data_IF_028382708007
#
_entry.id   IF_028382708007
#
_cell.length_a   1.000
_cell.length_b   1.000
_cell.length_c   1.000
_cell.angle_alpha   90.00
_cell.angle_beta   90.00
_cell.angle_gamma   90.00
#
_symmetry.space_group_name_H-M   'P 1'
#
loop_
_entity.id
_entity.type
_entity.pdbx_description
1 polymer ?
#
# COMPACT_ATOMS: atom_id res chain seq x y z
N UNK A 1 19.12 9.94 28.35
CA UNK A 1 18.79 8.63 27.76
C UNK A 1 17.76 9.21 26.41
N UNK A 2 18.79 8.87 25.74
CA UNK A 2 18.14 9.50 23.95
C UNK A 2 17.13 8.36 23.39
N UNK A 3 15.29 8.52 23.53
CA UNK A 3 14.99 6.98 23.10
C UNK A 3 14.65 7.15 21.54
N UNK A 4 15.27 6.12 21.03
CA UNK A 4 15.77 6.17 19.84
C UNK A 4 14.34 5.10 18.91
N UNK A 5 13.47 6.82 18.55
CA UNK A 5 12.23 6.68 17.72
C UNK A 5 12.68 5.38 16.75
N UNK A 6 11.40 4.40 16.94
CA UNK A 6 11.58 3.09 15.55
C UNK A 6 11.69 4.01 14.66
N UNK A 7 12.66 3.09 13.66
CA UNK A 7 12.70 3.95 11.99
C UNK A 7 11.84 3.74 11.45
N UNK A 8 10.49 3.72 10.95
CA UNK A 8 9.41 3.49 10.40
C UNK A 8 9.93 4.33 9.12
N UNK A 9 10.21 2.73 8.34
CA UNK A 9 10.26 2.72 7.20
C UNK A 9 9.77 3.59 6.27
N UNK A 10 10.67 4.71 5.97
CA UNK A 10 9.73 5.71 5.02
C UNK A 10 9.14 5.21 3.42
N UNK A 11 8.97 3.88 3.21
CA UNK A 11 8.18 3.46 1.76
C UNK A 11 7.54 2.88 2.34
N UNK A 12 6.82 2.73 3.50
CA UNK A 12 5.79 2.07 4.14
C UNK A 12 4.43 3.59 4.70
N UNK A 13 5.24 4.72 3.89
CA UNK A 13 4.20 5.59 4.55
C UNK A 13 2.59 5.97 3.55
N UNK A 14 2.83 5.40 2.42
CA UNK A 14 1.18 5.65 1.50
C UNK A 14 1.15 4.27 0.70
N UNK A 15 0.23 4.43 0.47
CA UNK A 15 -0.48 2.71 -0.28
C UNK A 15 -1.22 3.41 -1.16
N UNK A 16 -1.55 2.48 -2.57
CA UNK A 16 -1.97 2.53 -3.65
C UNK A 16 -3.50 2.21 -4.12
N UNK A 17 -4.29 2.47 -4.60
CA UNK A 17 -5.44 2.06 -5.44
C UNK A 17 -5.35 0.13 -5.27
N UNK A 18 -4.72 -0.39 -5.54
CA UNK A 18 -4.26 -1.54 -5.28
C UNK A 18 -4.12 -2.73 -4.28
N UNK A 19 -3.60 -1.70 -3.46
CA UNK A 19 -3.48 -2.13 -1.86
C UNK A 19 -4.92 -1.83 -1.04
N UNK A 20 -5.53 -1.00 -1.57
CA UNK A 20 -7.27 -0.89 -1.03
C UNK A 20 -8.08 -1.74 -1.41
N UNK A 21 -7.80 -2.00 -2.95
CA UNK A 21 -8.39 -3.07 -3.38
C UNK A 21 -8.62 -4.11 -3.09
N UNK A 22 -6.94 -4.75 -2.34
CA UNK A 22 -7.00 -6.17 -1.61
C UNK A 22 -7.35 -6.12 -0.49
N UNK A 23 -7.35 -5.13 0.14
CA UNK A 23 -7.72 -5.03 1.61
C UNK A 23 -9.19 -5.17 1.98
N UNK A 24 -10.16 -4.31 0.79
CA UNK A 24 -11.50 -4.55 0.60
C UNK A 24 -11.87 -6.00 0.01
N UNK A 25 -10.99 -6.79 -0.14
CA UNK A 25 -11.60 -8.05 -0.56
C UNK A 25 -12.24 -7.59 -1.72
N UNK A 26 -11.93 -6.46 -2.69
CA UNK A 26 -12.81 -6.31 -3.91
C UNK A 26 -11.30 -6.90 -5.60
N UNK A 27 -10.96 -7.67 -5.51
CA UNK A 27 -9.77 -7.88 -5.77
C UNK A 27 -10.14 -8.01 -7.25
N UNK A 28 -11.20 -8.84 -7.62
CA UNK A 28 -11.72 -9.01 -9.11
C UNK A 28 -12.73 -7.54 -9.30
N UNK A 29 -12.51 -6.82 -8.74
CA UNK A 29 -13.09 -5.38 -9.13
C UNK A 29 -12.48 -4.49 -10.20
N UNK A 30 -13.04 -3.76 -11.11
CA UNK A 30 -11.99 -3.42 -12.54
C UNK A 30 -11.95 -2.07 -11.69
N UNK A 31 -10.88 -1.59 -11.98
CA UNK A 31 -10.26 0.27 -11.58
C UNK A 31 -11.32 1.11 -11.31
N UNK A 32 -12.19 1.02 -12.89
CA UNK A 32 -13.19 2.26 -13.00
C UNK A 32 -14.13 2.22 -11.93
N UNK A 33 -14.68 0.83 -11.34
CA UNK A 33 -15.73 0.58 -10.19
C UNK A 33 -14.95 1.05 -8.94
N UNK A 34 -13.89 0.68 -8.84
CA UNK A 34 -12.87 0.86 -7.72
C UNK A 34 -13.20 2.42 -7.38
N UNK A 35 -12.76 3.01 -8.32
CA UNK A 35 -13.18 4.63 -8.28
C UNK A 35 -14.46 5.08 -7.45
N UNK A 36 -15.44 4.59 -8.37
CA UNK A 36 -16.80 5.03 -7.79
C UNK A 36 -17.05 4.52 -6.43
N UNK A 37 -16.89 3.02 -6.46
CA UNK A 37 -16.96 2.95 -4.88
C UNK A 37 -15.76 3.38 -3.72
N UNK A 38 -14.86 4.10 -3.97
CA UNK A 38 -14.12 4.72 -3.28
C UNK A 38 -14.87 6.06 -3.02
N UNK A 39 -15.67 6.78 -4.04
CA UNK A 39 -16.00 7.95 -3.93
C UNK A 39 -17.35 8.02 -3.06
N UNK A 40 -17.68 6.77 -2.93
CA UNK A 40 -18.66 6.52 -1.83
C UNK A 40 -18.63 6.29 -0.99
N UNK A 41 -17.04 5.81 -0.30
CA UNK A 41 -16.72 4.98 0.91
C UNK A 41 -16.33 6.93 1.22
N UNK A 42 -15.99 7.49 0.51
CA UNK A 42 -15.15 9.09 1.21
C UNK A 42 -16.99 9.51 1.28
N UNK A 43 -18.08 9.96 0.92
CA UNK A 43 -18.98 10.17 0.94
C UNK A 43 -19.99 9.68 2.06
N UNK A 44 -19.50 8.75 2.50
CA UNK A 44 -21.10 8.03 3.17
C UNK A 44 -20.21 7.58 4.57
N UNK A 45 -18.91 7.14 4.51
CA UNK A 45 -18.40 6.60 5.62
C UNK A 45 -16.60 6.98 6.04
N UNK A 46 -16.86 8.18 5.69
CA UNK A 46 -15.57 9.24 5.29
C UNK A 46 -14.09 8.70 5.93
N UNK A 47 -14.32 7.17 4.63
CA UNK A 47 -12.89 7.12 3.86
C UNK A 47 -11.73 8.38 3.49
N UNK A 48 -10.34 7.71 4.09
CA UNK A 48 -9.54 8.80 3.90
C UNK A 48 -9.52 9.25 2.43
N UNK A 49 -9.59 10.48 2.79
CA UNK A 49 -8.87 11.20 0.59
C UNK A 49 -7.57 10.86 0.58
N UNK A 50 -7.55 10.60 -0.99
CA UNK A 50 -5.92 10.71 -1.59
C UNK A 50 -5.37 12.26 -1.37
N UNK A 51 -4.42 11.55 -1.21
CA UNK A 51 -3.28 12.44 -1.63
C UNK A 51 -2.97 13.43 -2.69
N UNK A 52 -3.51 14.89 -2.88
CA UNK A 52 -3.55 15.22 -3.60
C UNK A 52 -2.20 15.20 -5.53
N UNK A 53 -2.79 14.70 -6.32
CA UNK A 53 -2.41 14.12 -7.63
C UNK A 53 -3.18 15.56 -8.64
N UNK A 54 -1.35 15.99 -9.26
CA UNK A 54 -1.78 16.96 -10.39
C UNK A 54 -2.02 15.83 -11.72
N UNK A 55 -3.12 16.33 -12.47
CA UNK A 55 -3.86 16.10 -13.45
C UNK A 55 -2.88 16.61 -14.64
N UNK A 56 -3.12 16.11 -16.11
CA UNK A 56 -2.05 16.94 -16.62
C UNK A 56 -2.64 17.85 -17.56
N UNK A 57 -3.84 17.82 -16.93
CA UNK A 57 -4.34 19.32 -17.67
C UNK A 57 -3.70 20.67 -16.27
N UNK A 58 -2.87 20.48 -15.32
CA UNK A 58 -2.28 21.05 -14.32
C UNK A 58 -3.31 21.45 -13.23
N UNK A 59 -4.43 20.62 -13.56
CA UNK A 59 -5.27 20.77 -12.04
C UNK A 59 -4.47 19.81 -10.86
N UNK A 60 -4.52 20.21 -9.88
CA UNK A 60 -4.75 19.56 -8.61
C UNK A 60 -6.01 18.61 -8.20
N UNK A 61 -6.29 17.65 -8.00
CA UNK A 61 -7.49 17.12 -7.42
C UNK A 61 -6.98 16.04 -6.27
N UNK A 62 -7.85 16.08 -5.52
CA UNK A 62 -8.05 15.40 -4.31
C UNK A 62 -9.28 14.12 -4.34
N UNK A 63 -9.91 13.80 -5.30
CA UNK A 63 -10.74 12.78 -5.78
C UNK A 63 -10.02 11.31 -6.07
N UNK A 64 -10.72 10.07 -6.24
CA UNK A 64 -10.12 9.03 -6.42
C UNK A 64 -9.78 8.86 -7.70
N UNK A 65 -8.42 8.74 -8.28
CA UNK A 65 -8.11 8.23 -9.07
C UNK A 65 -7.15 6.93 -9.51
N UNK A 66 -7.01 6.66 -10.90
CA UNK A 66 -5.67 5.23 -10.66
C UNK A 66 -4.46 5.37 -10.32
N UNK A 67 -4.06 6.53 -10.18
CA UNK A 67 -2.45 7.09 -9.53
C UNK A 67 -2.76 7.97 -8.47
N UNK A 68 -3.55 7.69 -7.73
CA UNK A 68 -3.50 8.50 -6.43
C UNK A 68 -2.91 7.50 -5.36
N UNK A 69 -2.41 8.15 -4.59
CA UNK A 69 -2.19 7.49 -3.42
C UNK A 69 -2.43 8.21 -2.01
N UNK A 70 -2.56 7.09 -0.84
CA UNK A 70 -3.46 7.83 0.06
C UNK A 70 -2.29 7.41 0.85
N UNK A 71 -2.34 7.90 2.46
CA UNK A 71 -1.77 7.43 4.00
C UNK A 71 -1.86 6.08 4.39
N UNK A 72 -1.26 5.65 4.35
CA UNK A 72 -0.89 3.85 5.00
C UNK A 72 -1.98 3.88 6.12
N UNK A 73 -1.15 5.04 6.99
CA UNK A 73 -1.88 4.21 8.34
C UNK A 73 -3.29 4.66 8.43
N UNK A 74 -3.54 5.91 8.07
CA UNK A 74 -5.00 6.39 7.91
C UNK A 74 -6.27 5.29 7.04
N UNK A 75 -5.98 4.85 6.29
CA UNK A 75 -6.22 3.62 5.77
C UNK A 75 -6.70 2.54 6.50
N UNK A 76 -5.33 1.94 7.16
CA UNK A 76 -4.96 1.03 8.29
C UNK A 76 -5.79 1.29 9.41
N UNK A 77 -5.86 1.97 9.83
CA UNK A 77 -7.01 2.69 11.17
C UNK A 77 -8.60 2.62 10.59
N UNK A 78 -9.06 3.37 9.49
CA UNK A 78 -10.01 2.96 9.26
C UNK A 78 -10.65 1.59 9.03
N UNK A 79 -9.80 1.33 7.88
CA UNK A 79 -9.94 -0.49 8.28
C UNK A 79 -10.25 -1.12 9.64
N UNK A 80 -9.54 -1.04 10.43
CA UNK A 80 -9.77 -1.68 11.57
C UNK A 80 -10.47 -0.79 12.55
N UNK A 81 -11.23 0.39 12.29
CA UNK A 81 -12.54 0.61 12.92
C UNK A 81 -13.59 0.31 12.35
N UNK A 82 -13.56 -0.57 11.00
CA UNK A 82 -14.95 -0.89 10.08
C UNK A 82 -14.83 -2.65 10.46
N UNK A 83 -14.02 -3.30 11.13
CA UNK A 83 -13.95 -4.65 11.29
C UNK A 83 -14.34 -4.94 12.60
N UNK A 84 -15.18 -5.62 12.78
CA UNK A 84 -15.23 -5.96 14.49
C UNK A 84 -14.20 -7.14 14.70
N UNK A 85 -13.60 -6.33 16.00
CA UNK A 85 -12.23 -7.10 16.73
C UNK A 85 -11.79 -8.20 16.41
N UNK A 86 -12.90 -9.60 16.65
CA UNK A 86 -13.00 -10.74 16.53
C UNK A 86 -12.76 -10.95 15.08
N UNK A 87 -12.36 -10.78 14.02
CA UNK A 87 -12.21 -11.27 12.86
C UNK A 87 -10.79 -10.29 12.45
N UNK A 88 -10.80 -9.51 13.50
CA UNK A 88 -8.95 -8.82 12.82
C UNK A 88 -8.10 -10.19 12.97
N UNK A 89 -7.73 -10.97 13.44
CA UNK A 89 -6.76 -11.87 13.83
C UNK A 89 -6.99 -12.96 12.08
N UNK A 90 -7.88 -12.66 12.01
CA UNK A 90 -8.13 -14.06 10.67
C UNK A 90 -8.03 -13.26 9.47
N UNK A 91 -7.73 -11.91 9.46
CA UNK A 91 -7.40 -11.39 8.57
C UNK A 91 -5.95 -10.93 8.52
N UNK A 92 -5.47 -10.55 9.77
CA UNK A 92 -3.85 -10.58 9.65
C UNK A 92 -2.88 -11.50 9.07
N UNK A 93 -3.12 -12.90 9.10
CA UNK A 93 -3.34 -14.33 9.01
C UNK A 93 -3.03 -14.16 7.45
N UNK A 94 -4.20 -13.74 6.68
CA UNK A 94 -4.44 -13.76 5.35
C UNK A 94 -2.94 -12.64 4.77
N UNK A 95 -3.05 -11.28 4.97
CA UNK A 95 -2.01 -10.30 4.83
C UNK A 95 -0.94 -11.02 5.02
N UNK A 96 -0.44 -11.57 6.07
CA UNK A 96 1.09 -11.88 6.14
C UNK A 96 1.14 -13.22 4.85
N UNK A 97 0.00 -13.78 4.61
CA UNK A 97 0.58 -14.85 3.31
C UNK A 97 0.72 -13.97 2.11
N UNK A 98 -0.20 -12.76 1.84
CA UNK A 98 -0.27 -12.29 0.56
C UNK A 98 0.96 -11.32 0.77
N UNK A 99 1.34 -10.64 1.61
CA UNK A 99 2.72 -9.98 1.74
C UNK A 99 4.56 -10.93 1.67
N UNK A 100 4.75 -12.45 2.11
CA UNK A 100 5.30 -13.06 1.35
C UNK A 100 4.94 -13.68 0.01
N UNK A 101 3.89 -13.90 -0.69
CA UNK A 101 3.83 -14.11 -1.82
C UNK A 101 4.23 -12.79 -2.56
N UNK A 102 4.23 -11.77 -2.11
CA UNK A 102 4.29 -10.11 -3.06
C UNK A 102 5.80 -9.89 -3.09
N UNK A 103 6.26 -10.53 -2.04
CA UNK A 103 7.84 -10.51 -1.97
C UNK A 103 8.96 -11.57 -2.37
N UNK A 104 8.02 -12.17 -2.77
CA UNK A 104 8.56 -13.47 -3.58
C UNK A 104 8.38 -13.26 -5.10
N UNK A 105 7.30 -13.18 -5.56
CA UNK A 105 7.00 -12.44 -7.03
C UNK A 105 8.48 -11.08 -7.36
N UNK A 106 8.10 -9.95 -6.31
CA UNK A 106 9.36 -9.34 -6.53
C UNK A 106 10.74 -9.43 -6.39
N UNK A 107 10.98 -10.52 -5.54
CA UNK A 107 12.44 -11.51 -5.81
C UNK A 107 12.93 -11.94 -7.15
N UNK A 108 11.57 -12.73 -7.88
CA UNK A 108 11.64 -13.23 -9.43
C UNK A 108 11.96 -12.55 -10.05
N UNK A 109 12.01 -11.18 -9.80
CA UNK A 109 12.02 -9.99 -11.01
C UNK A 109 13.29 -9.39 -10.80
N UNK A 110 14.30 -9.67 -9.64
CA UNK A 110 15.22 -9.01 -9.58
C UNK A 110 16.63 -10.23 -10.00
N UNK A 111 17.19 -9.27 -11.07
CA UNK A 111 18.11 -10.01 -11.86
C UNK A 111 19.70 -9.45 -10.62
N UNK A 112 20.27 -10.99 -10.34
CA UNK A 112 21.21 -11.02 -9.60
C UNK A 112 22.35 -10.53 -10.17
N UNK A 113 22.57 -9.17 -9.86
CA UNK A 113 23.86 -8.37 -10.12
C UNK A 113 25.10 -9.11 -9.21
N UNK A 114 25.44 -9.78 -10.49
CA UNK A 114 26.95 -11.04 -9.62
C UNK A 114 27.68 -10.11 -9.21
N UNK A 115 28.20 -10.06 -7.92
CA UNK A 115 29.66 -9.47 -6.50
C UNK A 115 30.35 -9.43 -7.54
N UNK A 116 31.31 -8.73 -8.29
CA UNK A 116 32.79 -8.74 -8.79
C UNK A 116 33.60 -9.46 -7.96
N UNK A 117 34.25 -10.63 -7.93
CA UNK A 117 34.69 -10.80 -7.26
C UNK A 117 36.19 -9.83 -7.31
N UNK A 118 36.41 -9.09 -5.94
CA UNK A 118 37.83 -8.87 -5.80
C UNK A 118 38.76 -10.17 -5.64
N UNK A 119 39.10 -10.86 -6.28
CA UNK A 119 40.61 -11.33 -6.15
C UNK A 119 41.84 -10.29 -5.88
N UNK A 120 41.94 -10.16 -4.92
CA UNK A 120 43.57 -9.26 -4.20
C UNK A 120 44.46 -10.39 -4.74
N UNK A 121 45.24 -10.03 -6.12
CA UNK A 121 46.67 -10.32 -6.22
C UNK A 121 47.67 -10.24 -5.33
N UNK A 122 48.17 -10.96 -4.23
CA UNK A 122 49.21 -11.10 -3.85
C UNK A 122 50.23 -11.82 -4.40
N UNK A 123 51.11 -11.00 -5.08
CA UNK A 123 52.48 -11.15 -5.46
C UNK A 123 53.02 -10.49 -5.54
#
# INVERSE_FOLDING_TARGET
MASRSPIIDPCATTCTLFYIRRELGQSAMSERRMIVYLRQLIAQHDFPRPLPLLLRDGTLTTQPHRRSAWIKSAVDAWLAGFIPPDCGATLDDQAHRAAAAEMDNAAAHLHLVGGRDYRGNAA
#
